data_IF_489998231481
#
_entry.id   IF_489998231481
#
_cell.length_a   1.000
_cell.length_b   1.000
_cell.length_c   1.000
_cell.angle_alpha   90.00
_cell.angle_beta   90.00
_cell.angle_gamma   90.00
#
_symmetry.space_group_name_H-M   'P 1'
#
loop_
_entity.id
_entity.type
_entity.pdbx_description
1 polymer ?
#
# COMPACT_ATOMS: atom_id res chain seq x y z
N UNK A 1 -2.79 -17.59 -5.69
CA UNK A 1 -3.73 -18.63 -5.46
C UNK A 1 -3.66 -19.38 -6.95
N UNK A 2 -4.19 -18.51 -7.81
CA UNK A 2 -4.15 -18.88 -9.41
C UNK A 2 -3.26 -18.36 -10.34
N UNK A 3 -2.47 -17.77 -9.82
CA UNK A 3 -0.80 -17.21 -10.65
C UNK A 3 -1.46 -16.39 -11.37
N UNK A 4 -2.30 -15.51 -11.48
CA UNK A 4 -2.74 -14.37 -12.21
C UNK A 4 -1.59 -13.47 -11.51
N UNK A 5 -0.87 -12.58 -12.21
CA UNK A 5 0.18 -11.76 -12.32
C UNK A 5 -0.91 -10.33 -12.00
N UNK A 6 -0.48 -9.71 -11.15
CA UNK A 6 -1.58 -8.33 -11.12
C UNK A 6 -0.40 -7.01 -11.93
N UNK A 7 -1.83 -7.09 -12.74
CA UNK A 7 -1.78 -5.69 -13.53
C UNK A 7 -2.36 -4.42 -13.57
N UNK A 8 -2.61 -3.99 -12.19
CA UNK A 8 -3.32 -2.63 -11.91
C UNK A 8 -5.22 -3.01 -12.47
N UNK A 9 -5.46 -3.77 -12.39
CA UNK A 9 -6.86 -4.04 -12.67
C UNK A 9 -7.95 -4.98 -12.16
N UNK A 10 -8.92 -4.22 -11.64
CA UNK A 10 -9.83 -4.88 -10.77
C UNK A 10 -10.41 -6.16 -11.12
N UNK A 11 -9.96 -7.11 -10.75
CA UNK A 11 -10.69 -8.73 -11.11
C UNK A 11 -11.21 -9.11 -10.31
N UNK A 12 -12.63 -9.29 -10.98
CA UNK A 12 -13.78 -9.78 -10.22
C UNK A 12 -14.21 -11.20 -10.57
N UNK A 13 -14.41 -12.07 -9.38
CA UNK A 13 -14.19 -13.42 -9.07
C UNK A 13 -16.06 -13.75 -8.76
N UNK A 14 -16.28 -14.45 -9.38
CA UNK A 14 -17.77 -15.33 -9.36
C UNK A 14 -17.61 -15.94 -8.02
N UNK A 15 -18.87 -15.97 -7.30
CA UNK A 15 -19.37 -16.57 -6.42
C UNK A 15 -18.76 -18.27 -6.42
N UNK A 16 -19.17 -18.94 -7.37
CA UNK A 16 -18.30 -20.28 -7.81
C UNK A 16 -16.74 -20.45 -7.25
N UNK A 17 -16.44 -19.38 -7.68
CA UNK A 17 -14.50 -19.40 -7.71
C UNK A 17 -14.64 -18.81 -6.07
N UNK A 18 -14.89 -17.90 -5.66
CA UNK A 18 -14.75 -17.61 -4.04
C UNK A 18 -14.98 -18.99 -3.18
N UNK A 19 -16.18 -19.64 -3.52
CA UNK A 19 -16.64 -20.68 -2.80
C UNK A 19 -15.00 -21.82 -2.87
N UNK A 20 -14.54 -21.97 -3.94
CA UNK A 20 -13.29 -22.90 -4.12
C UNK A 20 -12.08 -22.58 -3.31
N UNK A 21 -12.13 -21.31 -2.20
CA UNK A 21 -10.93 -20.77 -1.00
C UNK A 21 -11.89 -20.91 0.49
N UNK A 22 -11.27 -21.40 0.84
CA UNK A 22 -11.25 -22.16 2.55
C UNK A 22 -10.95 -21.39 3.47
N UNK A 23 -11.39 -20.44 4.34
CA UNK A 23 -10.53 -19.91 5.17
C UNK A 23 -10.59 -21.00 6.33
N UNK A 24 -9.35 -21.29 6.68
CA UNK A 24 -9.18 -22.67 8.06
C UNK A 24 -9.20 -22.34 9.72
N UNK A 25 -10.33 -21.90 10.16
CA UNK A 25 -10.75 -21.96 11.50
C UNK A 25 -11.57 -20.72 11.43
N UNK A 26 -12.16 -19.96 10.42
CA UNK A 26 -12.75 -19.34 10.11
C UNK A 26 -11.69 -17.59 10.37
N UNK A 27 -12.51 -16.27 11.10
CA UNK A 27 -11.96 -15.36 11.06
C UNK A 27 -11.25 -15.41 12.40
N UNK A 28 -11.25 -16.10 13.00
CA UNK A 28 -11.03 -16.48 14.52
C UNK A 28 -9.73 -16.74 14.65
N UNK A 29 -9.30 -17.22 14.06
CA UNK A 29 -7.77 -17.91 13.65
C UNK A 29 -6.81 -16.95 12.84
N UNK A 30 -7.03 -15.76 12.24
CA UNK A 30 -6.31 -14.76 11.88
C UNK A 30 -5.89 -14.26 12.42
N UNK A 31 -4.17 -14.49 11.97
CA UNK A 31 -3.33 -13.75 13.25
C UNK A 31 -2.96 -12.41 12.85
N UNK A 32 -3.06 -11.21 13.75
CA UNK A 32 -2.59 -10.16 13.13
C UNK A 32 -1.28 -10.13 13.47
N UNK A 33 -0.25 -9.63 12.65
CA UNK A 33 1.48 -9.02 12.77
C UNK A 33 1.17 -7.86 12.83
N UNK A 34 2.07 -7.63 14.24
CA UNK A 34 2.23 -6.61 15.22
C UNK A 34 4.02 -5.58 14.16
N UNK A 35 4.37 -6.54 13.22
CA UNK A 35 5.94 -6.25 12.64
C UNK A 35 5.53 -6.86 11.24
N UNK A 36 5.57 -5.99 10.35
CA UNK A 36 5.84 -5.96 8.85
C UNK A 36 7.39 -5.92 8.25
N UNK A 37 7.84 -6.93 7.93
CA UNK A 37 9.15 -6.73 7.30
C UNK A 37 9.29 -6.94 5.48
N UNK A 38 10.08 -6.15 4.71
CA UNK A 38 9.79 -6.12 3.44
C UNK A 38 11.77 -5.64 3.18
N UNK A 39 11.81 -6.75 2.12
CA UNK A 39 13.47 -6.75 1.60
C UNK A 39 13.17 -5.83 0.73
N UNK A 40 14.16 -5.15 0.00
CA UNK A 40 13.81 -4.29 -0.77
C UNK A 40 15.83 -4.24 -1.63
N UNK A 41 15.72 -4.02 -2.77
CA UNK A 41 16.79 -3.58 -3.38
C UNK A 41 17.43 -1.98 -3.43
N UNK A 42 18.42 -2.20 -2.80
CA UNK A 42 18.81 -0.36 -3.00
C UNK A 42 19.42 -0.22 -3.90
N UNK A 43 19.53 1.10 -4.45
CA UNK A 43 20.39 1.71 -5.91
C UNK A 43 21.88 0.52 -6.09
N UNK A 44 22.56 1.05 -4.67
CA UNK A 44 24.12 0.69 -5.40
C UNK A 44 23.68 -1.06 -4.82
N UNK A 45 22.56 -1.53 -5.39
CA UNK A 45 22.24 -2.98 -5.91
C UNK A 45 22.92 -3.79 -4.91
N UNK A 46 22.68 -2.83 -3.13
CA UNK A 46 22.47 -3.71 -2.40
C UNK A 46 21.16 -4.23 -1.54
N UNK A 47 20.97 -4.96 -0.85
CA UNK A 47 19.66 -6.12 -0.50
C UNK A 47 19.59 -5.20 1.56
N UNK A 48 18.54 -4.35 1.36
CA UNK A 48 18.08 -3.52 2.43
C UNK A 48 16.86 -4.30 2.97
N UNK A 49 16.71 -3.61 4.02
CA UNK A 49 15.02 -4.24 5.09
C UNK A 49 14.70 -3.50 5.75
N UNK A 50 13.17 -2.66 5.62
CA UNK A 50 12.45 -2.25 6.19
C UNK A 50 11.63 -3.17 7.03
N UNK A 51 11.76 -2.90 8.16
CA UNK A 51 11.15 -3.14 9.67
C UNK A 51 9.90 -2.39 10.41
N UNK A 52 8.52 -2.45 10.29
CA UNK A 52 7.92 -1.48 9.79
C UNK A 52 6.59 -2.08 10.98
N UNK A 53 5.77 -0.99 11.75
CA UNK A 53 5.06 -1.33 12.60
C UNK A 53 3.32 -1.04 12.16
N UNK A 54 2.70 -1.67 11.57
CA UNK A 54 1.29 -1.18 10.85
C UNK A 54 0.56 -0.10 12.06
N UNK A 55 -0.40 0.76 11.46
CA UNK A 55 -0.97 1.79 11.96
C UNK A 55 -0.76 2.73 12.08
N UNK A 56 -0.34 3.74 13.44
CA UNK A 56 0.13 5.76 12.55
C UNK A 56 1.27 5.14 12.23
N UNK A 57 1.66 6.41 11.01
CA UNK A 57 2.62 6.69 10.15
C UNK A 57 2.98 5.51 9.63
N UNK A 58 2.74 4.19 9.36
CA UNK A 58 3.05 2.85 8.78
C UNK A 58 3.08 3.36 7.22
N UNK A 59 3.60 4.14 6.12
CA UNK A 59 3.40 4.63 4.85
C UNK A 59 4.63 3.84 4.12
N UNK A 60 3.93 3.16 2.91
CA UNK A 60 4.12 2.37 1.94
C UNK A 60 4.38 2.77 0.90
N UNK A 61 4.84 2.23 -0.46
CA UNK A 61 4.66 2.62 -1.78
C UNK A 61 4.61 1.40 -2.48
N UNK A 62 4.18 1.24 -3.56
CA UNK A 62 3.97 0.40 -4.57
C UNK A 62 4.15 1.03 -6.14
N UNK A 63 4.19 0.00 -6.90
CA UNK A 63 4.29 0.79 -8.95
C UNK A 63 2.97 1.10 -8.99
N UNK A 64 2.52 2.24 -9.40
CA UNK A 64 1.50 2.88 -10.14
C UNK A 64 2.00 1.79 -11.72
N UNK A 65 0.75 1.29 -11.48
CA UNK A 65 0.13 0.51 -13.21
C UNK A 65 0.09 1.44 -13.84
N UNK A 66 -0.22 2.61 -14.19
CA UNK A 66 -0.44 3.67 -14.95
C UNK A 66 0.45 4.12 -16.22
N UNK A 67 -0.06 3.65 -17.42
CA UNK A 67 0.33 3.91 -18.38
C UNK A 67 0.48 5.11 -19.70
N UNK A 68 -0.25 6.31 -18.71
CA UNK A 68 -0.33 7.92 -19.33
C UNK A 68 1.33 8.39 -18.90
N UNK A 69 1.45 8.89 -20.36
CA UNK A 69 2.53 10.00 -20.67
C UNK A 69 3.23 10.69 -19.09
N UNK A 70 3.75 10.86 -18.10
CA UNK A 70 4.05 11.58 -16.93
C UNK A 70 3.16 11.03 -15.75
N UNK A 71 2.62 9.88 -15.99
CA UNK A 71 1.91 9.24 -14.70
C UNK A 71 3.24 8.86 -13.40
N UNK A 72 2.54 9.67 -12.60
CA UNK A 72 3.63 10.04 -11.35
C UNK A 72 3.81 8.13 -10.32
N UNK A 73 5.17 7.36 -10.80
CA UNK A 73 5.48 6.44 -10.75
C UNK A 73 5.08 5.45 -10.04
N UNK A 74 4.26 5.76 -8.76
CA UNK A 74 4.75 4.70 -7.44
C UNK A 74 2.92 5.50 -6.84
N UNK A 75 2.21 4.41 -6.70
CA UNK A 75 1.09 4.26 -5.30
C UNK A 75 1.44 4.63 -3.77
N UNK A 76 1.10 5.27 -3.29
CA UNK A 76 1.37 5.51 -1.81
C UNK A 76 0.29 4.87 -0.84
N UNK A 77 0.07 3.98 0.38
CA UNK A 77 -0.59 3.50 1.32
C UNK A 77 -0.22 3.52 2.69
N UNK A 78 -1.09 3.85 3.38
CA UNK A 78 -0.88 3.89 5.03
C UNK A 78 -1.08 2.34 5.28
N UNK A 79 -0.42 1.35 5.87
CA UNK A 79 -0.51 0.14 6.04
C UNK A 79 -1.36 0.04 7.42
N UNK A 80 -2.61 -0.59 7.86
CA UNK A 80 -3.35 -0.23 8.72
C UNK A 80 -3.00 -1.49 9.90
N UNK A 81 -3.26 -2.58 9.50
CA UNK A 81 -2.90 -3.71 9.96
C UNK A 81 -2.33 -5.06 8.87
N UNK A 82 -1.47 -5.95 9.46
CA UNK A 82 -0.86 -6.96 8.84
C UNK A 82 -1.40 -8.91 9.20
N UNK A 83 -1.76 -9.12 8.44
CA UNK A 83 -2.19 -10.86 8.53
C UNK A 83 -2.21 -11.46 7.98
N UNK A 84 -2.07 -12.77 8.88
CA UNK A 84 -1.64 -14.05 8.01
C UNK A 84 -3.04 -14.89 8.11
N UNK A 85 -3.06 -15.39 7.12
CA UNK A 85 -4.63 -16.49 6.75
C UNK A 85 -4.43 -17.22 6.55
N UNK A 86 -4.72 -18.77 7.45
CA UNK A 86 -4.39 -20.07 6.58
C UNK A 86 -5.66 -20.57 5.60
N UNK A 87 -5.36 -20.48 4.40
CA UNK A 87 -6.50 -20.40 3.60
C UNK A 87 -5.97 -22.21 2.99
N UNK A 88 -7.17 -22.75 2.33
CA UNK A 88 -6.90 -23.89 1.60
C UNK A 88 -7.81 -23.47 0.31
N UNK A 89 -7.28 -23.94 -0.76
CA UNK A 89 -7.90 -24.12 -2.28
C UNK A 89 -8.31 -25.66 -2.75
N UNK A 90 -9.86 -25.48 -2.71
CA UNK A 90 -10.27 -26.94 -2.85
C UNK A 90 -10.97 -27.37 -4.30
N UNK A 91 -10.67 -26.23 -4.99
CA UNK A 91 -11.23 -25.78 -6.42
C UNK A 91 -10.20 -26.62 -7.01
N UNK A 92 -10.93 -26.83 -8.44
CA UNK A 92 -10.55 -27.98 -9.66
C UNK A 92 -8.97 -27.14 -9.97
N UNK A 93 -8.98 -25.91 -10.15
CA UNK A 93 -8.00 -25.18 -10.66
C UNK A 93 -7.19 -24.97 -9.73
N UNK A 94 -6.88 -25.89 -8.36
CA UNK A 94 -6.04 -25.58 -7.09
C UNK A 94 -4.82 -25.65 -8.01
N UNK A 95 -3.84 -25.11 -7.98
CA UNK A 95 -2.01 -25.19 -8.07
C UNK A 95 -1.66 -25.59 -7.04
N UNK A 96 -2.26 -25.46 -6.07
CA UNK A 96 -1.97 -26.40 -4.53
C UNK A 96 -2.84 -26.43 -3.89
N UNK A 97 -3.14 -27.84 -3.21
CA UNK A 97 -4.25 -28.57 -2.55
C UNK A 97 -4.04 -28.79 -0.77
N UNK A 98 -2.75 -27.98 -0.84
CA UNK A 98 -2.15 -27.69 0.91
C UNK A 98 -2.63 -26.76 1.65
N UNK A 99 -2.63 -26.73 2.59
CA UNK A 99 -2.78 -25.78 3.79
C UNK A 99 -1.83 -24.67 3.57
N UNK A 100 -2.14 -23.63 2.95
CA UNK A 100 -1.50 -22.54 2.51
C UNK A 100 -1.63 -21.09 4.04
N UNK A 101 -0.47 -20.28 4.23
CA UNK A 101 -0.64 -19.29 4.88
C UNK A 101 -0.86 -18.18 3.96
N UNK A 102 -1.29 -16.86 3.77
CA UNK A 102 -1.64 -15.84 2.71
C UNK A 102 -1.25 -14.97 3.46
N UNK A 103 -0.25 -14.22 3.09
CA UNK A 103 -0.27 -12.76 3.74
C UNK A 103 -0.73 -11.35 3.19
N UNK A 104 -1.84 -10.83 4.06
CA UNK A 104 -2.58 -9.62 3.58
C UNK A 104 -2.67 -8.55 4.79
N UNK A 105 -2.47 -7.08 3.64
CA UNK A 105 -2.21 -5.71 4.29
C UNK A 105 -3.48 -5.26 4.06
N UNK A 106 -4.18 -5.13 5.15
CA UNK A 106 -5.30 -3.93 5.52
C UNK A 106 -4.70 -2.32 4.88
N UNK A 107 -4.92 -1.39 3.81
CA UNK A 107 -4.54 -0.42 3.41
C UNK A 107 -5.37 0.61 3.29
N UNK A 108 -5.01 2.17 3.76
CA UNK A 108 -5.49 3.07 3.69
C UNK A 108 -4.61 3.82 2.07
N UNK A 109 -5.50 4.18 0.92
CA UNK A 109 -4.56 4.73 -0.54
C UNK A 109 -4.79 6.45 0.28
N UNK A 110 -3.32 6.55 -0.27
CA UNK A 110 -2.92 8.24 -1.14
C UNK A 110 -2.93 8.42 -2.65
N UNK A 111 -3.31 9.41 -2.82
CA UNK A 111 -3.26 9.46 -4.31
C UNK A 111 -2.89 10.89 -4.72
N UNK A 112 -2.30 11.27 -5.58
CA UNK A 112 -1.27 12.40 -5.93
C UNK A 112 -2.23 13.85 -5.75
N UNK A 113 -1.96 14.70 -4.94
CA UNK A 113 -2.79 16.05 -5.06
C UNK A 113 -3.22 16.77 -6.49
N UNK A 114 -4.42 16.70 -6.77
CA UNK A 114 -4.72 16.77 -7.90
C UNK A 114 -4.20 18.73 -8.03
N UNK A 115 -4.04 18.78 -9.36
CA UNK A 115 -3.52 20.12 -9.66
C UNK A 115 -2.33 20.76 -9.51
N UNK A 116 -1.53 19.47 -8.63
CA UNK A 116 0.04 19.90 -8.04
C UNK A 116 0.91 19.71 -8.48
N UNK A 117 1.72 20.37 -9.27
CA UNK A 117 2.77 19.81 -10.39
C UNK A 117 4.10 19.72 -9.05
N UNK A 118 4.54 18.08 -9.21
CA UNK A 118 5.63 18.02 -8.51
C UNK A 118 6.82 17.96 -9.84
N UNK A 119 7.86 18.75 -9.85
CA UNK A 119 8.93 18.29 -10.80
C UNK A 119 10.42 18.29 -10.00
N UNK A 120 11.43 17.84 -10.20
CA UNK A 120 12.26 17.57 -10.20
C UNK A 120 13.37 18.81 -10.52
N UNK A 121 13.21 19.44 -11.70
CA UNK A 121 13.92 20.50 -11.95
C UNK A 121 13.52 22.13 -11.47
N UNK A 122 12.46 21.64 -10.73
CA UNK A 122 11.39 22.90 -9.44
C UNK A 122 12.01 22.93 -8.09
N UNK A 123 12.84 21.38 -7.69
CA UNK A 123 12.79 20.75 -6.51
C UNK A 123 11.65 21.01 -5.40
N UNK A 124 10.11 20.20 -6.04
CA UNK A 124 9.01 20.09 -5.70
C UNK A 124 9.01 18.71 -5.21
N UNK A 125 8.94 18.29 -4.47
CA UNK A 125 8.67 16.83 -3.85
C UNK A 125 6.95 16.94 -4.15
N UNK A 126 6.67 15.52 -4.34
CA UNK A 126 4.98 14.97 -4.76
C UNK A 126 4.71 15.00 -3.65
N UNK A 127 3.61 16.01 -3.61
CA UNK A 127 2.54 16.07 -2.87
C UNK A 127 1.00 14.93 -3.54
N UNK A 128 0.99 14.61 -1.77
CA UNK A 128 -0.33 13.13 -1.80
C UNK A 128 -1.05 13.63 -0.40
N UNK A 129 -2.34 12.79 -0.85
CA UNK A 129 -3.42 13.42 0.53
C UNK A 129 -4.27 11.84 0.52
N UNK A 130 -4.73 11.41 1.10
CA UNK A 130 -5.80 10.52 1.19
C UNK A 130 -6.95 10.27 0.20
N UNK A 131 -6.95 8.98 0.30
CA UNK A 131 -8.24 9.33 -1.04
C UNK A 131 -9.61 9.30 0.03
N UNK A 132 -10.22 10.35 -0.44
CA UNK A 132 -11.52 10.20 0.49
C UNK A 132 -12.09 8.79 0.64
N UNK A 133 -13.14 8.75 1.96
CA UNK A 133 -13.38 7.58 2.63
C UNK A 133 -14.65 7.30 1.55
N UNK A 134 -15.32 8.00 1.48
CA UNK A 134 -16.07 8.03 0.41
C UNK A 134 -16.07 7.25 -1.59
N UNK A 135 -14.84 7.34 -1.71
CA UNK A 135 -14.28 6.69 -2.48
C UNK A 135 -14.58 4.92 -2.07
N UNK A 136 -15.13 3.92 -3.04
CA UNK A 136 -14.91 2.38 -2.70
C UNK A 136 -13.67 2.03 -2.58
N UNK A 137 -12.63 2.59 -3.52
CA UNK A 137 -11.26 2.59 -3.36
C UNK A 137 -10.68 2.87 -2.38
N UNK A 138 -10.56 3.88 -1.50
CA UNK A 138 -10.05 4.35 -0.11
C UNK A 138 -9.08 3.28 0.47
N UNK A 139 -9.94 1.87 0.59
CA UNK A 139 -9.20 0.91 1.58
C UNK A 139 -9.34 -0.45 0.48
N UNK A 140 -8.40 -0.85 0.73
CA UNK A 140 -8.21 -1.91 0.35
C UNK A 140 -7.20 -3.07 1.06
N UNK A 141 -6.93 -4.65 0.07
CA UNK A 141 -6.09 -5.18 0.88
C UNK A 141 -5.08 -5.77 -0.27
N UNK A 142 -3.44 -5.19 -0.04
CA UNK A 142 -2.68 -5.19 -0.47
C UNK A 142 -1.81 -6.71 -0.33
N UNK A 143 -1.23 -7.15 -1.00
CA UNK A 143 -0.11 -8.06 -0.95
C UNK A 143 0.87 -7.91 -0.71
N UNK A 144 2.14 -7.97 -0.07
CA UNK A 144 3.04 -7.80 0.64
C UNK A 144 4.48 -7.83 -0.44
N UNK A 145 4.00 -8.73 -1.34
CA UNK A 145 4.94 -8.86 -2.27
C UNK A 145 5.12 -7.54 -3.83
N UNK A 146 3.98 -6.49 -3.09
CA UNK A 146 3.78 -5.48 -4.13
C UNK A 146 3.95 -4.43 -3.96
N UNK A 147 4.55 -4.26 -2.61
CA UNK A 147 5.81 -3.62 -1.67
C UNK A 147 6.69 -3.37 -2.86
N UNK A 148 7.25 -2.16 -2.71
CA UNK A 148 8.82 -1.66 -3.17
C UNK A 148 9.73 -1.19 -2.29
N UNK A 149 9.22 -0.72 -1.44
CA UNK A 149 9.52 -0.13 0.03
C UNK A 149 8.73 0.04 1.40
N UNK A 150 8.95 0.59 2.24
CA UNK A 150 8.64 1.54 3.48
C UNK A 150 9.07 3.33 2.65
N UNK A 151 7.76 3.96 2.92
CA UNK A 151 8.33 5.74 2.74
C UNK A 151 7.85 6.68 3.75
N UNK A 152 8.68 7.80 3.53
CA UNK A 152 9.06 8.84 4.63
C UNK A 152 8.12 9.53 4.42
N UNK A 153 6.70 9.72 4.27
CA UNK A 153 5.90 11.43 4.61
C UNK A 153 5.65 12.41 5.32
N UNK A 154 6.12 13.42 5.06
CA UNK A 154 6.23 14.14 5.52
C UNK A 154 5.23 14.99 5.38
N UNK A 155 4.61 15.55 6.02
CA UNK A 155 2.99 16.47 6.53
C UNK A 155 3.21 17.93 6.21
N UNK A 156 2.03 18.21 5.24
CA UNK A 156 2.22 19.70 4.60
C UNK A 156 1.89 20.52 5.72
N UNK A 157 2.37 20.81 6.58
CA UNK A 157 2.32 21.83 7.58
C UNK A 157 1.39 23.41 7.28
N UNK A 158 1.35 23.58 5.98
CA UNK A 158 1.28 25.26 5.70
C UNK A 158 -0.47 24.75 4.63
N UNK A 159 -0.85 23.27 5.16
CA UNK A 159 -2.10 23.42 4.49
C UNK A 159 -3.43 22.53 5.59
N UNK A 160 -2.39 22.46 6.67
CA UNK A 160 -3.31 22.17 8.05
C UNK A 160 -3.91 20.63 8.21
N UNK A 161 -5.04 20.71 8.87
CA UNK A 161 -5.37 19.44 9.06
C UNK A 161 -6.86 19.34 8.51
N UNK A 162 -7.56 17.97 8.19
CA UNK A 162 -8.83 18.25 7.47
C UNK A 162 -9.68 17.04 7.85
N UNK A 163 -10.73 17.05 8.47
CA UNK A 163 -11.79 15.65 8.40
C UNK A 163 -12.42 15.30 7.58
N UNK A 164 -12.46 15.84 5.92
CA UNK A 164 -13.05 15.96 5.27
C UNK A 164 -12.72 14.48 4.42
N UNK A 165 -11.87 13.80 4.14
CA UNK A 165 -10.87 12.94 3.59
C UNK A 165 -11.60 11.71 4.19
N UNK A 166 -11.29 11.57 5.50
CA UNK A 166 -11.64 10.62 6.35
C UNK A 166 -12.25 10.68 7.53
N UNK A 167 -12.94 9.85 8.10
CA UNK A 167 -13.88 10.21 9.65
C UNK A 167 -13.24 10.67 10.44
N UNK A 168 -14.07 11.92 11.28
CA UNK A 168 -12.85 12.48 12.41
C UNK A 168 -12.98 11.59 13.56
N UNK A 169 -12.26 11.50 14.57
CA UNK A 169 -12.38 10.66 15.77
C UNK A 169 -11.19 9.33 15.91
N UNK A 170 -11.45 8.49 16.51
CA UNK A 170 -10.69 7.92 17.18
C UNK A 170 -10.38 6.70 16.20
N UNK A 171 -9.27 6.77 15.31
CA UNK A 171 -9.20 5.17 14.26
C UNK A 171 -7.47 4.82 14.78
N UNK A 172 -7.88 3.42 14.18
CA UNK A 172 -6.00 2.42 14.86
C UNK A 172 -5.30 2.89 13.91
N UNK A 173 -5.47 4.05 13.15
CA UNK A 173 -4.75 4.55 12.48
C UNK A 173 -3.87 5.40 12.79
N UNK A 174 -4.68 6.48 13.28
CA UNK A 174 -4.02 7.47 14.45
C UNK A 174 -3.56 7.53 15.65
N UNK A 175 -2.69 8.36 16.17
CA UNK A 175 -2.80 8.32 17.50
C UNK A 175 -3.94 8.52 18.82
N UNK A 176 -4.26 7.83 19.64
CA UNK A 176 -5.09 8.39 20.71
C UNK A 176 -5.66 9.65 20.41
N UNK A 177 -4.39 10.51 20.52
CA UNK A 177 -4.91 12.12 20.86
C UNK A 177 -5.27 12.72 19.69
N UNK A 178 -5.53 12.30 18.87
CA UNK A 178 -5.53 12.86 17.21
C UNK A 178 -7.11 12.27 17.34
N UNK A 179 -7.95 13.63 16.51
CA UNK A 179 -8.79 13.52 15.79
C UNK A 179 -9.17 13.80 14.43
N UNK A 180 -8.11 14.13 14.00
CA UNK A 180 -7.98 14.61 12.05
C UNK A 180 -6.91 13.76 11.69
N UNK A 181 -6.99 14.39 10.70
CA UNK A 181 -5.72 14.09 9.68
C UNK A 181 -5.12 15.39 8.85
N UNK A 182 -3.90 15.21 8.27
CA UNK A 182 -3.18 16.23 7.48
C UNK A 182 -4.04 15.90 6.65
N UNK A 183 -4.22 17.31 5.51
CA UNK A 183 -4.81 17.91 4.63
C UNK A 183 -4.19 16.89 3.35
N UNK A 184 -2.71 17.15 3.36
CA UNK A 184 -1.29 16.32 2.83
C UNK A 184 -0.42 16.13 3.22
N UNK A 185 0.36 15.45 2.10
CA UNK A 185 1.80 14.92 2.69
C UNK A 185 2.60 15.23 1.44
N UNK A 186 4.17 15.45 1.79
CA UNK A 186 4.79 15.57 0.55
C UNK A 186 5.66 13.99 0.76
N UNK A 187 5.97 13.86 0.01
CA UNK A 187 6.32 12.37 -0.12
C UNK A 187 8.25 12.69 -0.31
N UNK A 188 8.89 12.16 0.94
CA UNK A 188 10.39 12.42 1.17
C UNK A 188 10.96 11.47 -0.27
N UNK A 189 11.42 12.06 -1.09
CA UNK A 189 12.12 11.41 -2.58
C UNK A 189 13.70 10.85 -2.05
N UNK A 190 14.35 11.03 -1.06
CA UNK A 190 15.89 10.69 -0.25
C UNK A 190 15.74 8.95 -0.94
N UNK A 191 14.77 8.47 -0.42
CA UNK A 191 14.49 6.75 -0.24
C UNK A 191 14.22 6.51 -2.42
N UNK A 192 13.39 7.68 -2.69
CA UNK A 192 12.50 7.20 -4.62
C UNK A 192 13.55 7.30 -4.93
N UNK A 193 14.20 8.47 -5.17
CA UNK A 193 15.43 9.23 -6.07
C UNK A 193 16.16 7.48 -6.60
N UNK A 194 16.48 6.82 -5.66
CA UNK A 194 17.74 5.92 -5.59
C UNK A 194 16.96 4.83 -6.54
N UNK A 195 16.20 4.61 -5.98
CA UNK A 195 15.58 3.22 -7.63
C UNK A 195 14.97 4.04 -8.57
N UNK A 196 14.72 5.41 -9.05
CA UNK A 196 14.06 5.45 -10.22
C UNK A 196 15.26 5.62 -11.06
N UNK A 197 16.84 6.24 -10.36
CA UNK A 197 17.58 6.23 -11.68
C UNK A 197 18.79 4.98 -11.66
N UNK A 198 17.95 3.81 -10.80
CA UNK A 198 18.55 2.53 -11.58
C UNK A 198 17.88 1.96 -13.05
N UNK A 199 16.84 2.19 -13.53
CA UNK A 199 16.22 1.88 -14.39
C UNK A 199 16.42 3.13 -15.77
N UNK A 200 16.84 3.92 -15.37
CA UNK A 200 17.45 4.57 -16.73
C UNK A 200 18.78 4.73 -17.07
N UNK A 201 19.19 3.31 -16.36
CA UNK A 201 20.90 3.27 -16.60
C UNK A 201 20.57 1.82 -17.83
N UNK A 202 19.66 1.61 -18.11
CA UNK A 202 19.77 0.56 -19.44
C UNK A 202 19.01 0.95 -20.90
N UNK A 203 19.27 2.07 -20.87
CA UNK A 203 19.36 2.17 -22.58
C UNK A 203 20.27 3.20 -22.91
#
# INVERSE_FOLDING_TARGET
LCGYEYDGDEHSFTDDKCNDLRIIGGLNQVIESTILRVNYTSYDICRERDVMWPGTGCFVMTLSQEDEPNAHPFWYCQVIQAFHIKVLHVGLNAWCRSLQTMELLWVCWLGVEPGYSCSFWEAKLPKVSFVPETDDNAFSFLDPSLMVCGCHLIPSFSDGHTTSLLRQGASVARQPTEDDDWCAFYVNMYVVFYILLADDSNT
#
